data_IF_538927178294
#
_entry.id   IF_538927178294
#
_cell.length_a   1.000
_cell.length_b   1.000
_cell.length_c   1.000
_cell.angle_alpha   90.00
_cell.angle_beta   90.00
_cell.angle_gamma   90.00
#
_symmetry.space_group_name_H-M   'P 1'
#
loop_
_entity.id
_entity.type
_entity.pdbx_description
1 polymer ?
#
# COMPACT_ATOMS: atom_id res chain seq x y z
N UNK A 1 9.68 0.30 -5.34
CA UNK A 1 9.41 -0.33 -4.17
C UNK A 1 9.58 -1.62 -4.04
N UNK A 2 10.22 -2.25 -2.64
CA UNK A 2 10.08 -3.05 -2.14
C UNK A 2 9.46 -3.44 -1.02
N UNK A 3 8.76 -4.24 -0.90
CA UNK A 3 7.70 -4.68 0.30
C UNK A 3 7.87 -6.26 0.52
N UNK A 4 7.61 -6.44 2.15
CA UNK A 4 7.16 -7.84 2.17
C UNK A 4 7.53 -8.59 3.34
N UNK A 5 7.27 -9.23 3.90
CA UNK A 5 6.95 -9.90 5.33
C UNK A 5 7.61 -11.07 5.36
N UNK A 6 8.34 -11.91 6.95
CA UNK A 6 8.79 -12.94 7.02
C UNK A 6 7.85 -13.72 7.79
N UNK A 7 7.38 -14.85 7.52
CA UNK A 7 6.54 -15.33 8.94
C UNK A 7 7.00 -16.57 9.25
N UNK A 8 6.75 -16.88 10.76
CA UNK A 8 6.88 -17.98 11.87
C UNK A 8 5.54 -18.71 12.07
N UNK A 9 5.23 -19.48 11.50
CA UNK A 9 4.06 -20.20 12.09
C UNK A 9 4.59 -20.86 12.80
N UNK A 10 3.65 -20.77 14.26
CA UNK A 10 3.65 -21.56 15.50
C UNK A 10 2.51 -22.62 15.25
N UNK A 11 1.69 -22.81 15.25
CA UNK A 11 1.03 -23.48 14.19
C UNK A 11 -0.26 -23.37 13.45
N UNK A 12 -0.89 -24.02 13.33
CA UNK A 12 -1.96 -23.69 11.55
C UNK A 12 -2.79 -22.20 11.97
N UNK A 13 -3.39 -22.00 13.55
CA UNK A 13 -4.32 -21.10 13.24
C UNK A 13 -3.14 -19.69 13.51
N UNK A 14 -2.25 -20.03 14.68
CA UNK A 14 -1.32 -19.06 15.23
C UNK A 14 -0.07 -18.42 14.57
N UNK A 15 0.27 -17.58 14.71
CA UNK A 15 2.09 -16.93 13.76
C UNK A 15 2.15 -15.62 14.32
N UNK A 16 3.76 -15.31 13.75
CA UNK A 16 3.89 -13.90 14.08
C UNK A 16 4.78 -13.57 12.26
N UNK A 17 4.57 -12.39 12.48
CA UNK A 17 5.10 -11.64 11.12
C UNK A 17 6.08 -10.65 10.98
N UNK A 18 7.30 -10.66 10.97
CA UNK A 18 8.29 -9.73 10.72
C UNK A 18 7.51 -9.16 9.25
N UNK A 19 7.81 -7.34 9.20
CA UNK A 19 7.07 -6.84 8.32
C UNK A 19 8.11 -5.60 7.72
N UNK A 20 8.63 -5.77 6.28
CA UNK A 20 9.30 -4.79 5.73
C UNK A 20 9.25 -4.04 4.79
N UNK A 21 9.16 -2.50 4.90
CA UNK A 21 8.97 -1.84 3.44
C UNK A 21 10.12 -0.60 3.18
N UNK A 22 10.34 -0.53 1.63
CA UNK A 22 11.25 0.15 1.64
C UNK A 22 10.88 0.58 -0.27
N UNK A 23 10.93 2.30 -0.06
CA UNK A 23 10.08 2.73 -1.01
C UNK A 23 11.19 3.78 -1.66
N UNK A 24 11.52 4.13 -2.66
CA UNK A 24 11.93 5.13 -3.43
C UNK A 24 10.67 5.69 -4.48
N UNK A 25 11.48 7.74 -4.34
CA UNK A 25 10.68 8.09 -5.44
C UNK A 25 11.41 9.19 -6.08
N UNK A 26 11.19 9.39 -7.12
CA UNK A 26 11.75 10.71 -7.51
C UNK A 26 10.61 11.42 -8.56
N UNK A 27 10.36 12.37 -8.76
CA UNK A 27 9.59 13.32 -9.06
C UNK A 27 10.55 13.95 -10.01
N UNK A 28 10.21 14.08 -11.06
CA UNK A 28 10.90 14.84 -12.38
C UNK A 28 10.38 16.57 -12.90
N UNK A 29 9.34 15.86 -12.69
CA UNK A 29 7.84 16.71 -13.56
C UNK A 29 8.44 18.03 -12.19
N UNK A 30 8.83 18.21 -10.98
CA UNK A 30 8.84 19.62 -10.97
C UNK A 30 10.04 19.97 -9.89
N UNK A 31 11.16 19.64 -10.78
CA UNK A 31 12.22 19.63 -10.02
C UNK A 31 12.70 18.97 -9.06
N UNK A 32 12.31 17.92 -8.45
CA UNK A 32 12.22 17.22 -7.29
C UNK A 32 13.45 16.48 -7.31
N UNK A 33 14.28 16.48 -6.06
CA UNK A 33 15.09 15.34 -5.73
C UNK A 33 14.99 14.07 -5.17
N UNK A 34 15.46 13.15 -5.59
CA UNK A 34 14.91 11.87 -5.34
C UNK A 34 15.17 11.57 -3.73
N UNK A 35 14.14 10.73 -2.84
CA UNK A 35 13.82 10.42 -1.88
C UNK A 35 13.53 9.22 -1.49
N UNK A 36 13.25 9.06 -0.41
CA UNK A 36 13.09 7.24 0.39
C UNK A 36 12.29 7.42 1.87
N UNK A 37 11.65 6.30 1.82
CA UNK A 37 10.78 5.99 2.92
C UNK A 37 11.04 4.43 3.74
N UNK A 38 10.57 3.98 4.55
CA UNK A 38 11.00 3.09 5.08
C UNK A 38 9.45 2.77 6.21
N UNK A 39 9.33 1.26 6.36
CA UNK A 39 8.44 0.95 7.30
C UNK A 39 9.29 -0.38 8.07
N UNK A 40 9.29 -0.72 9.25
CA UNK A 40 9.33 -1.91 9.94
C UNK A 40 8.34 -2.13 11.03
N UNK A 41 8.06 -3.18 10.95
CA UNK A 41 6.61 -3.66 12.11
C UNK A 41 6.89 -5.03 12.24
N UNK A 42 6.17 -5.37 13.76
CA UNK A 42 5.65 -6.69 13.71
C UNK A 42 4.17 -7.15 13.76
N UNK A 43 3.68 -8.08 13.35
CA UNK A 43 2.30 -8.32 13.51
C UNK A 43 2.35 -9.95 14.24
N UNK A 44 1.10 -10.06 15.12
CA UNK A 44 0.35 -11.41 15.56
C UNK A 44 -0.91 -11.66 14.12
N UNK A 45 -0.40 -13.52 13.73
CA UNK A 45 -1.37 -13.86 12.75
C UNK A 45 -2.08 -14.49 13.39
N UNK A 46 -3.66 -14.31 13.54
CA UNK A 46 -4.69 -15.79 13.72
C UNK A 46 -5.54 -16.03 12.70
N UNK A 47 -5.43 -17.31 12.64
CA UNK A 47 -6.45 -17.67 11.64
C UNK A 47 -7.83 -18.46 12.63
N UNK A 48 -9.12 -17.89 12.89
CA UNK A 48 -10.06 -18.63 13.32
C UNK A 48 -10.18 -19.89 12.38
N UNK A 49 -10.90 -19.76 11.69
CA UNK A 49 -11.08 -20.93 10.60
C UNK A 49 -10.37 -21.22 9.61
N UNK A 50 -10.49 -21.72 8.15
CA UNK A 50 -10.15 -21.90 6.71
C UNK A 50 -10.28 -20.21 5.72
N UNK A 51 -11.16 -19.86 6.26
CA UNK A 51 -11.62 -18.71 5.40
C UNK A 51 -10.80 -17.02 5.97
N UNK A 52 -11.11 -16.98 7.12
CA UNK A 52 -10.32 -16.21 7.92
C UNK A 52 -9.09 -15.88 8.29
N UNK A 53 -8.56 -14.56 7.93
CA UNK A 53 -6.69 -14.72 8.15
C UNK A 53 -6.60 -13.28 8.98
N UNK A 54 -6.08 -12.94 9.61
CA UNK A 54 -6.11 -11.80 10.51
C UNK A 54 -5.07 -11.03 11.20
N UNK A 55 -4.04 -10.74 10.73
CA UNK A 55 -2.82 -10.32 11.27
C UNK A 55 -2.81 -9.16 12.15
N UNK A 56 -2.56 -8.61 13.48
CA UNK A 56 -2.61 -7.37 14.24
C UNK A 56 -1.28 -7.20 14.59
N UNK A 57 -1.03 -5.90 14.62
CA UNK A 57 0.75 -5.25 14.80
C UNK A 57 0.71 -3.92 15.05
N UNK A 58 2.15 -3.39 15.07
CA UNK A 58 2.39 -2.17 14.80
C UNK A 58 3.53 -2.24 13.56
N UNK A 59 3.71 -1.00 13.19
CA UNK A 59 4.73 -0.69 12.15
C UNK A 59 5.09 0.56 12.20
N UNK A 60 6.27 0.66 12.79
CA UNK A 60 7.09 1.79 12.62
C UNK A 60 7.96 2.76 10.77
N UNK A 61 6.95 3.59 10.81
CA UNK A 61 7.12 4.24 9.20
C UNK A 61 7.98 5.54 9.64
N UNK A 62 8.81 5.46 8.69
CA UNK A 62 9.45 6.91 8.68
C UNK A 62 8.48 7.83 8.06
N UNK A 63 8.16 8.91 8.44
CA UNK A 63 7.39 9.83 7.94
C UNK A 63 8.12 11.01 7.37
N UNK A 64 9.56 10.87 7.25
CA UNK A 64 10.24 12.10 7.08
C UNK A 64 10.46 13.32 7.90
N UNK A 65 10.16 14.18 7.76
CA UNK A 65 10.82 15.65 8.70
C UNK A 65 9.74 15.27 9.66
N UNK A 66 8.98 14.19 9.93
CA UNK A 66 7.86 13.93 11.16
C UNK A 66 8.32 12.52 11.56
N UNK A 67 8.67 12.87 12.67
CA UNK A 67 9.58 11.64 13.80
C UNK A 67 8.55 10.87 13.56
N UNK A 68 9.76 9.11 13.50
CA UNK A 68 9.09 8.19 13.40
C UNK A 68 7.84 7.80 14.05
N UNK A 69 6.52 7.41 13.17
CA UNK A 69 5.28 7.00 14.01
C UNK A 69 4.98 5.90 13.65
N UNK A 70 4.79 5.21 15.09
CA UNK A 70 3.75 3.94 15.53
C UNK A 70 2.83 3.85 14.57
N UNK A 71 2.05 3.12 13.97
CA UNK A 71 1.03 2.83 12.87
C UNK A 71 0.45 1.50 13.43
N UNK A 72 -1.00 1.34 13.65
CA UNK A 72 -1.67 0.12 13.76
C UNK A 72 -1.26 -0.41 12.46
N UNK A 73 -0.61 -1.85 12.85
CA UNK A 73 -0.84 -2.97 11.36
C UNK A 73 -1.88 -3.47 11.38
N UNK A 74 -3.29 -3.73 11.02
CA UNK A 74 -4.26 -4.55 10.76
C UNK A 74 -4.67 -4.72 9.31
N UNK A 75 -4.65 -5.81 9.11
CA UNK A 75 -5.03 -6.99 7.75
C UNK A 75 -6.29 -8.12 8.25
N UNK A 76 -7.24 -8.05 7.71
CA UNK A 76 -8.17 -9.39 7.80
C UNK A 76 -8.19 -9.93 6.22
N UNK A 77 -8.08 -10.98 6.45
CA UNK A 77 -9.04 -11.43 4.91
C UNK A 77 -9.91 -12.35 5.10
N UNK A 78 -10.94 -12.51 4.39
CA UNK A 78 -11.65 -13.17 4.73
C UNK A 78 -12.54 -13.59 3.28
N UNK A 79 -12.05 -15.11 2.76
CA UNK A 79 -12.29 -16.15 1.66
C UNK A 79 -13.52 -16.33 1.69
N UNK A 80 -14.80 -15.98 1.90
CA UNK A 80 -16.32 -16.68 1.55
C UNK A 80 -16.91 -18.12 0.60
N UNK A 81 -15.68 -18.02 -0.62
CA UNK A 81 -15.49 -18.74 -1.30
C UNK A 81 -14.17 -19.11 -1.83
N UNK A 82 -14.47 -19.85 -3.11
CA UNK A 82 -13.12 -20.06 -3.93
C UNK A 82 -12.96 -18.93 -5.07
N UNK A 83 -14.32 -18.04 -5.09
CA UNK A 83 -14.05 -17.64 -5.95
C UNK A 83 -14.02 -15.78 -5.88
N UNK A 84 -14.21 -15.53 -4.58
CA UNK A 84 -14.16 -14.31 -4.03
C UNK A 84 -13.16 -13.92 -2.56
N UNK A 85 -12.60 -13.05 -2.61
CA UNK A 85 -11.55 -12.58 -1.23
C UNK A 85 -12.02 -11.03 -0.99
N UNK A 86 -12.35 -10.77 0.60
CA UNK A 86 -12.26 -9.26 1.03
C UNK A 86 -11.41 -9.11 2.04
N UNK A 87 -10.79 -8.11 1.93
CA UNK A 87 -9.50 -7.65 2.50
C UNK A 87 -9.27 -6.34 2.89
N UNK A 88 -9.47 -6.18 4.07
CA UNK A 88 -9.37 -4.90 5.17
C UNK A 88 -8.28 -4.77 5.59
N UNK A 89 -7.35 -3.69 4.89
CA UNK A 89 -5.75 -2.89 5.54
C UNK A 89 -6.22 -1.64 6.18
N UNK A 90 -5.41 -1.59 7.30
CA UNK A 90 -5.05 -0.43 8.02
C UNK A 90 -3.39 -1.02 8.47
N UNK A 91 -2.75 0.21 7.14
CA UNK A 91 -0.95 -0.31 7.43
C UNK A 91 -0.02 0.49 7.56
N UNK A 92 -0.93 1.93 7.99
CA UNK A 92 -0.25 3.50 7.08
C UNK A 92 0.18 3.67 5.53
N UNK A 93 0.88 2.84 4.82
CA UNK A 93 0.53 3.04 3.46
C UNK A 93 -0.40 2.88 2.49
N UNK A 94 -1.61 1.77 3.08
CA UNK A 94 -2.65 1.42 2.49
C UNK A 94 -3.74 1.52 3.41
N UNK A 95 -4.81 2.00 3.47
CA UNK A 95 -5.62 2.06 4.92
C UNK A 95 -7.13 1.99 3.85
N UNK A 96 -7.41 0.76 3.64
CA UNK A 96 -9.44 0.53 2.65
C UNK A 96 -9.54 -0.65 3.08
N UNK A 97 -10.29 -1.34 1.92
CA UNK A 97 -10.92 -2.15 1.72
C UNK A 97 -10.78 -2.88 0.04
N UNK A 98 -10.32 -3.86 0.11
CA UNK A 98 -9.93 -4.74 -1.70
C UNK A 98 -10.73 -5.62 -1.77
N UNK A 99 -11.87 -6.08 -2.34
CA UNK A 99 -12.72 -7.01 -3.13
C UNK A 99 -11.98 -7.56 -4.51
N UNK A 100 -11.68 -8.77 -4.22
CA UNK A 100 -10.99 -9.80 -5.10
C UNK A 100 -11.92 -10.67 -5.79
N UNK A 101 -11.99 -10.74 -7.03
CA UNK A 101 -13.28 -12.26 -8.09
C UNK A 101 -11.90 -12.42 -8.55
N UNK A 102 -12.31 -14.60 -8.38
CA UNK A 102 -11.08 -14.93 -9.11
C UNK A 102 -11.81 -15.27 -10.29
N UNK A 103 -11.68 -15.14 -11.77
CA UNK A 103 -12.32 -15.32 -12.59
C UNK A 103 -11.60 -17.10 -13.43
N UNK A 104 -10.76 -16.94 -12.96
CA UNK A 104 -10.18 -18.67 -13.10
C UNK A 104 -10.18 -19.92 -11.63
N UNK A 105 -10.16 -21.14 -11.86
CA UNK A 105 -9.94 -21.82 -10.56
C UNK A 105 -9.09 -21.86 -9.87
N UNK A 106 -8.07 -21.44 -11.00
CA UNK A 106 -6.68 -21.80 -10.44
C UNK A 106 -5.99 -20.24 -10.31
N UNK A 107 -7.08 -19.19 -10.09
CA UNK A 107 -7.14 -17.67 -9.75
C UNK A 107 -5.75 -17.06 -10.51
N UNK A 108 -5.50 -17.65 -11.52
CA UNK A 108 -4.66 -17.26 -12.76
C UNK A 108 -5.22 -15.61 -13.33
N UNK A 109 -6.48 -15.28 -12.98
CA UNK A 109 -6.87 -14.45 -13.75
C UNK A 109 -7.76 -13.44 -12.75
N UNK A 110 -7.46 -12.50 -11.58
CA UNK A 110 -8.30 -11.57 -10.76
C UNK A 110 -8.38 -10.41 -11.32
N UNK A 111 -9.65 -10.26 -10.74
CA UNK A 111 -9.97 -8.52 -11.04
C UNK A 111 -10.37 -8.09 -9.66
N UNK A 112 -9.74 -7.06 -9.02
CA UNK A 112 -9.85 -6.12 -7.92
C UNK A 112 -10.97 -5.08 -7.50
N UNK A 113 -11.66 -4.86 -6.99
CA UNK A 113 -12.20 -3.67 -6.88
C UNK A 113 -11.25 -2.92 -5.26
N UNK A 114 -10.35 -1.77 -5.30
CA UNK A 114 -9.76 -1.14 -3.89
C UNK A 114 -9.99 0.26 -3.86
N UNK A 115 -10.82 0.39 -2.28
CA UNK A 115 -10.99 1.65 -2.34
C UNK A 115 -9.87 1.73 -0.76
N UNK A 116 -9.12 2.72 -1.19
CA UNK A 116 -7.24 3.26 -0.01
C UNK A 116 -8.34 4.77 0.51
N UNK A 117 -7.60 5.10 1.54
CA UNK A 117 -6.50 6.11 1.98
C UNK A 117 -5.46 5.49 2.09
N UNK A 118 -4.13 6.07 0.81
CA UNK A 118 -2.87 5.80 0.27
C UNK A 118 -2.39 7.65 1.40
N UNK A 119 -1.54 7.19 2.35
CA UNK A 119 -0.81 8.33 2.58
C UNK A 119 0.72 7.96 2.27
N UNK A 120 0.93 9.01 1.32
CA UNK A 120 2.42 9.24 0.67
C UNK A 120 3.04 10.22 1.54
N UNK A 121 4.47 10.21 2.13
CA UNK A 121 5.09 11.38 2.28
C UNK A 121 6.43 10.87 2.09
N UNK A 122 6.22 12.02 1.40
CA UNK A 122 8.27 12.20 0.19
C UNK A 122 8.72 13.70 0.86
N UNK A 123 10.10 13.58 0.83
CA UNK A 123 10.99 14.87 1.13
C UNK A 123 11.29 15.83 -0.46
N UNK A 124 10.41 16.42 -0.80
CA UNK A 124 10.86 17.34 -1.86
C UNK A 124 11.82 18.10 -1.79
N UNK A 125 12.93 18.22 -2.98
CA UNK A 125 14.19 19.53 -2.50
C UNK A 125 13.25 21.34 -3.67
N UNK A 126 13.46 21.87 -2.61
CA UNK A 126 13.17 22.99 -3.24
C UNK A 126 13.89 24.20 -3.71
N UNK A 127 14.20 24.25 -4.81
CA UNK A 127 15.56 25.18 -4.97
C UNK A 127 15.83 26.51 -4.58
N UNK A 128 15.03 27.20 -3.95
CA UNK A 128 14.77 28.27 -3.54
C UNK A 128 14.74 28.30 -1.89
N UNK A 129 14.67 26.99 -1.13
CA UNK A 129 14.13 26.89 0.30
C UNK A 129 15.37 25.95 0.63
N UNK A 130 15.10 24.87 -0.09
CA UNK A 130 16.02 23.49 0.38
C UNK A 130 15.41 22.61 0.30
N UNK A 131 15.51 21.09 1.20
CA UNK A 131 14.39 20.44 1.45
C UNK A 131 13.33 20.61 2.03
N UNK A 132 12.23 20.30 1.53
CA UNK A 132 10.67 20.39 1.82
C UNK A 132 9.82 18.77 2.52
N UNK A 133 9.37 18.26 3.31
CA UNK A 133 8.69 17.20 2.92
C UNK A 133 6.90 18.03 2.30
N UNK A 134 6.42 16.69 1.34
CA UNK A 134 4.84 16.71 1.04
C UNK A 134 4.78 15.70 1.48
N UNK A 135 3.36 16.14 2.20
CA UNK A 135 2.81 14.42 2.66
C UNK A 135 1.30 14.94 1.81
N UNK A 136 1.55 13.58 0.98
CA UNK A 136 0.17 13.45 -0.26
C UNK A 136 -0.72 12.55 0.60
N UNK A 137 -2.29 12.94 0.56
CA UNK A 137 -3.32 11.93 0.84
C UNK A 137 -3.97 12.04 0.12
N UNK A 138 -4.16 10.69 -0.29
CA UNK A 138 -5.10 10.66 -1.56
C UNK A 138 -6.41 9.40 -0.69
N UNK A 139 -7.05 9.44 -1.56
CA UNK A 139 -8.42 8.41 -1.84
C UNK A 139 -8.45 7.88 -3.02
N UNK A 140 -7.71 6.77 -3.74
CA UNK A 140 -8.08 6.46 -4.81
C UNK A 140 -8.90 5.22 -4.85
N UNK A 141 -9.76 4.74 -5.80
CA UNK A 141 -10.78 4.28 -6.25
C UNK A 141 -10.13 3.35 -7.60
N UNK A 142 -9.30 2.11 -7.16
CA UNK A 142 -8.74 1.38 -8.22
C UNK A 142 -9.91 0.44 -8.44
N UNK A 143 -9.83 0.08 -9.89
CA UNK A 143 -10.31 -1.43 -10.00
C UNK A 143 -9.30 -2.05 -11.37
N UNK A 144 -8.97 -3.35 -10.71
CA UNK A 144 -7.81 -3.98 -11.53
C UNK A 144 -8.01 -5.21 -12.17
N UNK A 145 -7.36 -5.85 -13.42
CA UNK A 145 -7.43 -6.40 -13.69
C UNK A 145 -6.33 -7.16 -13.46
N UNK A 146 -5.29 -8.08 -13.14
CA UNK A 146 -4.26 -8.94 -13.00
C UNK A 146 -4.73 -10.17 -13.72
N UNK A 147 -3.69 -10.64 -14.23
CA UNK A 147 -3.81 -11.94 -15.51
C UNK A 147 -1.96 -12.63 -14.84
N UNK A 148 -2.07 -13.61 -14.44
CA UNK A 148 -1.20 -14.42 -13.75
C UNK A 148 -0.44 -15.04 -14.85
N UNK A 149 0.87 -15.01 -15.58
CA UNK A 149 1.32 -16.03 -16.80
C UNK A 149 1.72 -16.94 -16.61
N UNK A 150 1.75 -18.41 -15.57
CA UNK A 150 2.48 -19.52 -14.72
C UNK A 150 1.83 -19.66 -14.01
N UNK A 151 1.47 -21.06 -13.67
CA UNK A 151 1.12 -21.72 -12.23
C UNK A 151 1.50 -21.53 -11.16
N UNK A 152 3.21 -21.09 -11.23
CA UNK A 152 3.64 -20.50 -9.92
C UNK A 152 3.10 -19.09 -9.70
N UNK A 153 2.25 -18.45 -10.39
CA UNK A 153 2.48 -16.92 -9.47
C UNK A 153 3.71 -15.97 -9.56
N UNK A 154 4.29 -16.29 -10.06
CA UNK A 154 5.45 -15.76 -10.37
C UNK A 154 5.42 -14.16 -10.69
N UNK A 155 4.91 -14.39 -12.64
CA UNK A 155 4.70 -13.90 -13.19
C UNK A 155 3.42 -12.87 -13.08
N UNK A 156 3.18 -11.80 -13.78
CA UNK A 156 1.92 -10.96 -13.79
C UNK A 156 1.70 -9.90 -14.64
N UNK A 157 0.84 -9.67 -15.58
CA UNK A 157 0.33 -8.72 -16.10
C UNK A 157 -0.57 -8.31 -15.19
N UNK A 158 -0.52 -6.65 -14.86
CA UNK A 158 -1.91 -6.15 -14.74
C UNK A 158 -2.71 -4.67 -15.00
N UNK A 159 -3.46 -4.69 -15.59
CA UNK A 159 -4.13 -3.71 -15.61
C UNK A 159 -4.92 -2.82 -14.85
N UNK A 160 -5.21 -1.40 -14.45
CA UNK A 160 -6.14 -0.81 -13.91
C UNK A 160 -6.39 0.56 -14.67
N UNK A 161 -7.74 0.75 -13.81
CA UNK A 161 -8.53 2.71 -13.99
C UNK A 161 -8.21 3.02 -12.46
N UNK A 162 -7.88 3.79 -12.09
CA UNK A 162 -7.50 4.19 -10.86
C UNK A 162 -8.70 6.12 -11.14
N UNK A 163 -9.43 6.53 -9.94
CA UNK A 163 -9.81 7.44 -9.85
C UNK A 163 -9.80 8.01 -8.41
N UNK A 164 -8.87 9.15 -8.22
CA UNK A 164 -8.45 9.94 -6.92
C UNK A 164 -9.62 10.65 -6.56
N UNK A 165 -10.58 10.13 -5.81
CA UNK A 165 -11.81 10.95 -5.38
C UNK A 165 -11.41 11.95 -4.48
N UNK A 166 -10.55 12.23 -3.86
CA UNK A 166 -9.79 12.81 -3.08
C UNK A 166 -7.79 13.10 -3.00
N UNK A 167 -7.19 13.80 -2.98
CA UNK A 167 -5.82 14.05 -2.93
C UNK A 167 -5.82 15.70 -2.31
N UNK A 168 -5.04 15.76 -1.45
CA UNK A 168 -4.36 16.92 -0.56
C UNK A 168 -2.96 16.94 -0.76
N UNK A 169 -2.10 17.72 -0.78
CA UNK A 169 -0.88 17.44 -0.85
C UNK A 169 -0.28 19.13 0.26
N UNK A 170 0.47 18.17 1.42
CA UNK A 170 0.42 19.22 2.51
C UNK A 170 2.13 19.77 2.32
N UNK A 171 2.65 21.19 2.28
CA UNK A 171 4.53 20.99 2.94
C UNK A 171 4.59 21.28 3.74
N UNK A 172 5.81 20.62 4.30
CA UNK A 172 6.17 20.31 5.69
C UNK A 172 7.61 21.04 5.87
N UNK A 173 7.98 21.51 6.79
CA UNK A 173 9.24 22.08 7.55
C UNK A 173 9.49 21.86 8.51
N UNK A 174 10.34 21.51 9.06
CA UNK A 174 10.72 21.44 10.83
C UNK A 174 9.13 20.81 11.49
N UNK A 175 8.22 19.61 11.16
CA UNK A 175 7.65 19.44 11.76
C UNK A 175 5.81 20.30 11.33
N UNK A 176 6.16 21.61 10.93
CA UNK A 176 5.27 22.85 10.84
C UNK A 176 4.61 22.75 9.31
N UNK A 177 3.18 22.89 9.10
CA UNK A 177 2.38 22.76 8.19
C UNK A 177 2.77 24.08 7.28
N UNK A 178 4.20 24.29 5.91
CA UNK A 178 4.08 25.30 5.72
C UNK A 178 2.94 26.45 4.66
N UNK A 179 1.92 25.06 4.05
CA UNK A 179 0.98 25.34 3.13
C UNK A 179 0.29 24.00 2.63
N UNK A 180 -0.83 23.80 2.31
CA UNK A 180 -1.60 22.88 1.83
C UNK A 180 -2.19 23.10 0.89
N UNK A 181 -2.33 22.53 -0.05
CA UNK A 181 -3.43 23.08 -1.54
C UNK A 181 -4.45 21.33 -1.84
N UNK A 182 -5.30 21.60 -2.36
CA UNK A 182 -6.15 20.27 -2.65
C UNK A 182 -6.56 20.06 -3.97
N UNK A 183 -5.49 19.28 -5.66
CA UNK A 183 -6.10 19.17 -6.60
C UNK A 183 -7.63 18.65 -6.71
N UNK A 184 -8.17 19.31 -7.72
CA UNK A 184 -9.72 18.48 -8.35
C UNK A 184 -9.05 16.93 -8.40
N UNK A 185 -10.33 16.31 -8.55
CA UNK A 185 -10.46 15.14 -8.93
C UNK A 185 -10.00 14.44 -9.77
N UNK A 186 -9.05 13.44 -10.04
CA UNK A 186 -8.24 12.86 -11.39
C UNK A 186 -8.03 11.77 -11.57
N UNK A 187 -8.17 11.24 -13.09
CA UNK A 187 -8.54 9.40 -12.95
C UNK A 187 -7.06 9.57 -14.01
N UNK A 188 -6.62 8.05 -13.45
CA UNK A 188 -5.25 7.43 -14.18
C UNK A 188 -5.71 6.08 -14.65
N UNK A 189 -4.81 6.04 -15.90
CA UNK A 189 -4.51 4.60 -16.19
C UNK A 189 -3.23 4.06 -15.51
N UNK A 190 -2.93 2.82 -15.43
CA UNK A 190 -1.63 1.66 -15.21
C UNK A 190 -2.08 0.53 -15.51
N UNK A 191 -0.71 0.60 -16.32
CA UNK A 191 -0.19 -0.88 -16.53
C UNK A 191 1.27 -1.57 -16.00
N UNK A 192 1.38 -2.34 -15.18
CA UNK A 192 2.52 -3.12 -14.42
C UNK A 192 2.93 -4.52 -15.37
N UNK A 193 3.96 -4.57 -15.15
CA UNK A 193 4.16 -6.34 -15.21
C UNK A 193 5.10 -6.07 -14.01
N UNK A 194 5.03 -7.58 -13.22
CA UNK A 194 5.26 -8.03 -12.18
C UNK A 194 5.74 -9.03 -11.80
N UNK A 195 6.71 -9.64 -10.94
CA UNK A 195 7.22 -10.27 -10.22
C UNK A 195 7.06 -10.87 -9.03
N UNK A 196 6.27 -12.00 -8.67
CA UNK A 196 6.26 -11.95 -6.62
C UNK A 196 7.33 -13.07 -6.70
N UNK A 197 8.27 -13.29 -5.24
CA UNK A 197 9.09 -14.04 -4.84
C UNK A 197 8.80 -14.55 -3.54
#
# INVERSE_FOLDING_TARGET
>A
MVTGFRQWDWNQKYGVQLIYALEFAAEEGVSLGSSHRWGLGVATRWRPDAETDIALGVLLEDRFEDSILPIPYIKATWRPCKYAEVELRATGLQNGIIVRGFLTEDRATTVDLTVAYETLSFALTDGSYGSRAVAIGEVPIRIGVTQFLEKSGTWFVRGSAEWVAYARHSFKHDGETQGAFQPGAQWGLAARVGARF
#
